data_IF_794664828156
#
_entry.id   IF_794664828156
#
_cell.length_a   1.000
_cell.length_b   1.000
_cell.length_c   1.000
_cell.angle_alpha   90.00
_cell.angle_beta   90.00
_cell.angle_gamma   90.00
#
_symmetry.space_group_name_H-M   'P 1'
#
loop_
_entity.id
_entity.type
_entity.pdbx_description
1 polymer ?
#
# COMPACT_ATOMS: atom_id res chain seq x y z
N UNK A 1 -32.25 -9.92 -25.97
CA UNK A 1 -31.56 -11.19 -25.09
C UNK A 1 -32.45 -11.48 -23.67
N UNK A 2 -32.93 -12.26 -23.36
CA UNK A 2 -33.51 -12.49 -21.80
C UNK A 2 -32.55 -12.79 -21.00
N UNK A 3 -31.66 -12.12 -20.02
CA UNK A 3 -31.08 -11.98 -18.87
C UNK A 3 -31.49 -11.67 -17.62
N UNK A 4 -31.24 -12.67 -16.78
CA UNK A 4 -31.76 -12.65 -15.39
C UNK A 4 -29.75 -12.75 -14.31
N UNK A 5 -29.92 -11.99 -13.74
CA UNK A 5 -28.57 -11.54 -12.73
C UNK A 5 -28.89 -11.75 -11.10
N UNK A 6 -28.64 -12.84 -10.65
CA UNK A 6 -28.71 -12.38 -9.04
C UNK A 6 -27.41 -12.09 -8.00
N UNK A 7 -27.80 -10.88 -7.68
CA UNK A 7 -26.58 -9.77 -7.17
C UNK A 7 -26.73 -10.12 -5.32
N UNK A 8 -25.45 -10.15 -4.76
CA UNK A 8 -25.69 -10.24 -3.64
C UNK A 8 -24.62 -9.28 -3.10
N UNK A 9 -24.85 -9.00 -1.88
CA UNK A 9 -23.66 -7.61 -1.27
C UNK A 9 -24.05 -7.50 0.53
N UNK A 10 -23.07 -7.97 0.69
CA UNK A 10 -23.08 -8.35 2.29
C UNK A 10 -21.66 -7.36 3.34
N UNK A 11 -21.23 -6.42 2.17
CA UNK A 11 -19.74 -5.91 2.99
C UNK A 11 -20.08 -4.66 4.09
N UNK A 12 -21.29 -4.32 4.46
CA UNK A 12 -22.06 -3.52 5.25
C UNK A 12 -22.77 -3.92 6.29
N UNK A 13 -23.49 -3.20 7.50
CA UNK A 13 -24.52 -3.72 8.03
C UNK A 13 -25.64 -4.75 7.59
N UNK A 14 -25.98 -3.58 6.96
CA UNK A 14 -26.93 -4.25 5.91
C UNK A 14 -26.60 -5.18 4.47
N UNK A 15 -27.14 -6.21 4.62
CA UNK A 15 -27.32 -7.20 3.12
C UNK A 15 -28.19 -7.31 2.46
N UNK A 16 -28.20 -7.26 1.09
CA UNK A 16 -29.57 -7.50 0.13
C UNK A 16 -28.93 -7.48 -0.80
N UNK A 17 -30.08 -8.86 -1.81
CA UNK A 17 -30.12 -9.60 -2.97
C UNK A 17 -30.88 -8.87 -3.51
N UNK A 18 -30.45 -8.47 -4.96
CA UNK A 18 -30.92 -8.00 -6.40
C UNK A 18 -31.56 -8.88 -7.35
N UNK A 19 -32.58 -9.06 -7.82
CA UNK A 19 -32.74 -9.58 -9.12
C UNK A 19 -32.99 -8.81 -9.80
N UNK A 20 -31.94 -8.63 -11.27
CA UNK A 20 -31.93 -8.39 -12.48
C UNK A 20 -32.26 -9.00 -13.41
N UNK A 21 -33.39 -8.20 -14.47
CA UNK A 21 -33.97 -8.85 -15.79
C UNK A 21 -34.21 -7.73 -16.55
N UNK A 22 -33.13 -8.37 -17.76
CA UNK A 22 -33.37 -7.48 -19.10
C UNK A 22 -34.02 -8.46 -20.17
N UNK A 23 -35.73 -8.13 -20.36
CA UNK A 23 -36.30 -8.94 -21.17
C UNK A 23 -36.50 -8.30 -22.82
N UNK A 24 -35.62 -7.51 -23.16
CA UNK A 24 -36.18 -6.77 -24.55
C UNK A 24 -37.29 -5.47 -24.08
N UNK A 25 -37.84 -5.19 -22.72
CA UNK A 25 -37.99 -4.34 -22.31
C UNK A 25 -37.53 -3.41 -21.21
N UNK A 26 -37.58 -2.37 -20.40
CA UNK A 26 -36.86 -1.72 -19.81
C UNK A 26 -36.07 -2.90 -18.72
N UNK A 27 -34.73 -2.52 -18.19
CA UNK A 27 -34.52 -2.88 -17.40
C UNK A 27 -35.09 -3.18 -15.86
N UNK A 28 -35.39 -4.15 -15.02
CA UNK A 28 -36.01 -4.32 -14.22
C UNK A 28 -35.03 -4.80 -12.78
N UNK A 29 -35.15 -3.99 -11.46
CA UNK A 29 -34.23 -4.75 -10.47
C UNK A 29 -35.27 -4.69 -9.17
N UNK A 30 -35.44 -6.02 -8.29
CA UNK A 30 -36.07 -6.63 -7.49
C UNK A 30 -35.37 -6.66 -6.35
N UNK A 31 -35.72 -5.76 -4.60
CA UNK A 31 -34.40 -5.79 -4.18
C UNK A 31 -35.03 -6.20 -3.08
N UNK A 32 -34.83 -6.82 -2.07
CA UNK A 32 -35.02 -7.09 -0.73
C UNK A 32 -33.51 -6.85 0.16
N UNK A 33 -33.82 -6.03 1.25
CA UNK A 33 -32.61 -5.85 2.50
C UNK A 33 -33.05 -6.64 3.53
N UNK A 34 -31.57 -6.66 4.23
CA UNK A 34 -31.78 -6.88 6.12
C UNK A 34 -30.83 -6.85 6.63
N UNK A 35 -31.34 -6.19 7.67
CA UNK A 35 -30.63 -5.45 8.73
C UNK A 35 -30.02 -6.74 9.72
N UNK A 36 -28.79 -7.06 10.17
CA UNK A 36 -28.13 -7.49 10.95
C UNK A 36 -26.91 -8.32 10.46
N UNK A 37 -25.83 -8.01 10.56
CA UNK A 37 -24.76 -8.29 9.75
C UNK A 37 -24.11 -9.82 10.54
N UNK A 38 -25.02 -10.50 11.79
CA UNK A 38 -24.91 -11.96 12.54
C UNK A 38 -25.70 -12.62 11.57
N UNK A 39 -26.43 -12.42 10.73
CA UNK A 39 -27.80 -12.82 10.43
C UNK A 39 -27.57 -13.47 8.39
N UNK A 40 -26.18 -12.64 7.89
CA UNK A 40 -26.44 -12.31 6.18
C UNK A 40 -26.08 -13.57 5.48
N UNK A 41 -25.72 -14.63 6.60
CA UNK A 41 -25.42 -15.94 5.25
C UNK A 41 -26.88 -16.96 6.00
N UNK A 42 -27.51 -16.93 7.14
CA UNK A 42 -28.96 -17.25 6.98
C UNK A 42 -30.37 -16.82 5.91
N UNK A 43 -30.20 -14.89 5.86
CA UNK A 43 -30.89 -14.82 5.15
C UNK A 43 -30.92 -14.51 3.49
N UNK A 44 -29.64 -14.71 2.98
CA UNK A 44 -29.22 -14.50 1.64
C UNK A 44 -29.90 -15.17 0.87
N UNK A 45 -29.43 -16.87 0.79
CA UNK A 45 -30.40 -17.63 -0.03
C UNK A 45 -32.53 -17.83 0.15
N UNK A 46 -33.14 -17.63 1.37
CA UNK A 46 -34.27 -17.26 1.42
C UNK A 46 -34.45 -15.93 0.37
N UNK A 47 -33.59 -14.60 0.97
CA UNK A 47 -34.34 -13.86 -0.06
C UNK A 47 -33.91 -13.80 -1.68
N UNK A 48 -33.31 -14.66 -2.24
CA UNK A 48 -32.68 -15.29 -3.23
C UNK A 48 -34.32 -16.11 -3.89
N UNK A 49 -34.46 -16.94 -2.85
CA UNK A 49 -35.71 -17.83 -3.59
C UNK A 49 -36.87 -16.95 -3.40
N UNK A 50 -37.07 -16.03 -2.19
CA UNK A 50 -38.44 -15.26 -2.35
C UNK A 50 -38.34 -14.18 -3.55
N UNK A 51 -37.20 -13.72 -4.39
CA UNK A 51 -37.29 -12.89 -5.28
C UNK A 51 -37.52 -13.68 -6.78
N UNK A 52 -36.70 -14.72 -6.81
CA UNK A 52 -37.24 -15.74 -8.20
C UNK A 52 -38.60 -16.16 -8.10
N UNK A 53 -39.31 -16.66 -6.65
CA UNK A 53 -40.37 -16.81 -6.69
C UNK A 53 -41.05 -16.04 -7.45
N UNK A 54 -41.39 -14.63 -6.72
CA UNK A 54 -41.99 -12.88 -7.25
C UNK A 54 -42.08 -13.27 -8.57
N UNK A 55 -40.36 -13.47 -9.31
CA UNK A 55 -40.84 -13.37 -10.71
C UNK A 55 -41.05 -14.41 -11.57
N UNK A 56 -41.92 -15.83 -10.67
CA UNK A 56 -42.17 -16.57 -11.31
C UNK A 56 -40.52 -17.49 -12.00
N UNK A 57 -39.69 -17.13 -11.45
CA UNK A 57 -38.57 -18.04 -11.89
C UNK A 57 -38.03 -18.67 -11.18
N UNK A 58 -37.86 -20.27 -11.92
CA UNK A 58 -36.77 -21.02 -11.18
C UNK A 58 -35.21 -20.72 -11.79
N UNK A 59 -34.43 -21.37 -10.16
CA UNK A 59 -32.56 -21.09 -10.18
C UNK A 59 -32.39 -21.44 -11.88
N UNK A 60 -32.69 -22.34 -12.60
CA UNK A 60 -32.41 -22.67 -13.86
C UNK A 60 -32.29 -21.13 -15.14
N UNK A 61 -33.17 -20.53 -14.43
CA UNK A 61 -33.35 -19.10 -15.51
C UNK A 61 -32.60 -18.31 -15.50
N UNK A 62 -31.57 -18.14 -14.18
CA UNK A 62 -30.44 -17.35 -14.19
C UNK A 62 -29.21 -17.46 -15.26
N UNK A 63 -28.39 -16.64 -15.07
CA UNK A 63 -27.87 -16.38 -16.48
C UNK A 63 -26.27 -16.50 -15.76
N UNK A 64 -26.10 -15.72 -14.76
CA UNK A 64 -24.57 -15.34 -13.72
C UNK A 64 -25.14 -14.95 -12.25
N UNK A 65 -24.12 -15.02 -11.51
CA UNK A 65 -24.21 -14.23 -10.19
C UNK A 65 -23.58 -13.43 -9.85
N UNK A 66 -23.84 -12.17 -9.45
CA UNK A 66 -23.07 -11.44 -9.12
C UNK A 66 -22.64 -11.14 -7.88
N UNK A 67 -21.64 -10.46 -6.88
CA UNK A 67 -21.58 -10.22 -5.68
C UNK A 67 -20.66 -9.03 -5.28
N UNK A 68 -20.60 -8.34 -4.50
CA UNK A 68 -20.00 -7.31 -3.72
C UNK A 68 -18.61 -7.89 -3.50
N UNK A 69 -17.36 -7.74 -4.42
CA UNK A 69 -15.88 -8.42 -4.15
C UNK A 69 -15.34 -7.24 -2.57
N UNK A 70 -15.69 -6.39 -2.49
CA UNK A 70 -14.85 -5.63 -1.74
C UNK A 70 -14.47 -4.46 -2.09
N UNK A 71 -13.53 -3.62 -1.19
CA UNK A 71 -13.33 -3.67 0.29
C UNK A 71 -14.56 -3.44 1.13
N UNK A 72 -14.59 -4.21 2.37
CA UNK A 72 -15.13 -4.12 3.42
C UNK A 72 -15.63 -4.54 4.52
N UNK A 73 -16.52 -5.58 5.41
CA UNK A 73 -16.06 -6.00 6.33
C UNK A 73 -15.78 -7.48 6.29
N UNK A 74 -14.85 -7.77 6.88
CA UNK A 74 -14.33 -9.32 6.40
C UNK A 74 -15.11 -10.31 6.29
N UNK A 75 -16.25 -10.81 7.41
CA UNK A 75 -17.00 -11.79 7.51
C UNK A 75 -18.40 -11.74 6.09
N UNK A 76 -18.51 -10.40 5.95
CA UNK A 76 -19.87 -10.00 5.32
C UNK A 76 -19.05 -10.53 3.47
N UNK A 77 -16.99 -10.35 3.22
CA UNK A 77 -17.58 -10.14 1.79
C UNK A 77 -17.27 -11.70 1.70
N UNK A 78 -16.99 -12.46 2.25
CA UNK A 78 -16.86 -14.12 2.20
C UNK A 78 -18.27 -15.08 2.52
N UNK A 79 -19.09 -14.04 3.07
CA UNK A 79 -20.24 -14.65 3.20
C UNK A 79 -20.74 -14.49 1.45
N UNK A 80 -21.08 -13.21 0.93
CA UNK A 80 -21.00 -12.76 -0.25
C UNK A 80 -20.45 -13.52 -1.28
N UNK A 81 -19.13 -13.93 -1.35
CA UNK A 81 -18.45 -14.45 -2.28
C UNK A 81 -18.78 -15.83 -2.19
N UNK A 82 -19.00 -16.72 -1.14
CA UNK A 82 -18.79 -17.84 -0.85
C UNK A 82 -20.06 -18.45 -1.56
N UNK A 83 -21.40 -17.87 -0.59
CA UNK A 83 -22.91 -17.89 -1.63
C UNK A 83 -22.95 -17.95 -2.92
N UNK A 84 -22.31 -16.87 -3.40
CA UNK A 84 -22.44 -16.86 -5.16
C UNK A 84 -21.20 -17.61 -5.65
N UNK A 85 -20.44 -18.12 -5.62
CA UNK A 85 -19.79 -19.33 -5.79
C UNK A 85 -20.79 -21.17 -5.69
N UNK A 86 -21.19 -20.72 -4.40
CA UNK A 86 -22.47 -22.32 -4.33
C UNK A 86 -23.44 -22.15 -5.43
N UNK A 87 -23.85 -21.01 -5.71
CA UNK A 87 -24.98 -20.89 -6.29
C UNK A 87 -24.48 -21.05 -7.65
N UNK A 88 -23.48 -20.56 -8.17
CA UNK A 88 -23.50 -19.93 -9.64
C UNK A 88 -22.45 -21.93 -10.20
N UNK A 89 -21.74 -22.78 -9.47
CA UNK A 89 -21.27 -23.72 -9.75
C UNK A 89 -22.22 -24.82 -9.74
N UNK A 90 -23.30 -24.55 -8.77
CA UNK A 90 -24.61 -25.56 -8.56
C UNK A 90 -25.01 -25.62 -9.85
N UNK A 91 -25.60 -24.09 -10.22
CA UNK A 91 -26.17 -23.95 -11.64
C UNK A 91 -25.23 -23.75 -12.85
N UNK A 92 -23.88 -24.45 -12.97
CA UNK A 92 -22.99 -24.07 -14.10
C UNK A 92 -23.39 -22.69 -14.80
N UNK A 93 -23.68 -22.08 -14.01
CA UNK A 93 -23.01 -20.17 -14.31
C UNK A 93 -22.02 -19.65 -14.00
N UNK A 94 -21.21 -18.59 -14.69
CA UNK A 94 -20.61 -17.78 -14.32
C UNK A 94 -20.67 -16.77 -13.07
N UNK A 95 -19.51 -16.12 -12.35
CA UNK A 95 -19.86 -15.21 -11.43
C UNK A 95 -19.38 -13.44 -12.07
N UNK A 96 -20.13 -12.78 -11.79
CA UNK A 96 -20.04 -11.04 -11.67
C UNK A 96 -19.18 -10.18 -10.27
N UNK A 97 -18.15 -10.36 -10.45
CA UNK A 97 -17.18 -10.08 -9.17
C UNK A 97 -17.40 -8.59 -9.74
N UNK A 98 -18.02 -7.58 -8.52
CA UNK A 98 -18.45 -6.27 -8.39
C UNK A 98 -17.65 -5.26 -7.36
N UNK A 99 -16.81 -4.33 -7.41
CA UNK A 99 -15.76 -3.48 -6.50
C UNK A 99 -17.20 -2.74 -6.03
N UNK A 100 -16.40 -3.03 -5.09
CA UNK A 100 -17.62 -2.38 -3.69
C UNK A 100 -17.56 -0.70 -3.75
N UNK A 101 -16.70 -0.01 -3.78
CA UNK A 101 -16.52 1.45 -4.07
C UNK A 101 -17.12 1.84 -5.52
N UNK A 102 -16.85 1.21 -6.45
CA UNK A 102 -17.42 1.06 -8.00
C UNK A 102 -19.29 1.17 -7.56
N UNK A 103 -19.53 0.21 -6.71
CA UNK A 103 -21.22 0.13 -6.83
C UNK A 103 -21.50 1.75 -5.78
N UNK A 104 -20.92 2.43 -5.00
CA UNK A 104 -21.46 3.66 -4.15
C UNK A 104 -20.84 4.60 -5.31
N UNK A 105 -19.32 4.94 -6.37
CA UNK A 105 -19.70 5.54 -7.44
C UNK A 105 -21.13 5.77 -8.16
N UNK A 106 -21.68 4.27 -8.44
CA UNK A 106 -22.71 4.17 -9.55
C UNK A 106 -23.70 5.13 -9.26
N UNK A 107 -24.18 4.58 -7.37
CA UNK A 107 -25.04 5.36 -7.09
C UNK A 107 -24.96 6.79 -6.67
N UNK A 108 -23.76 7.40 -6.73
CA UNK A 108 -23.26 8.81 -6.08
C UNK A 108 -24.04 10.10 -7.00
N UNK A 109 -24.66 9.82 -8.18
CA UNK A 109 -25.14 10.85 -8.93
C UNK A 109 -23.75 11.79 -9.39
N UNK A 110 -22.71 10.93 -9.60
CA UNK A 110 -21.88 11.73 -10.34
C UNK A 110 -22.14 12.48 -12.15
N UNK A 111 -21.66 13.10 -12.32
CA UNK A 111 -22.20 13.69 -13.27
C UNK A 111 -20.57 13.51 -14.44
N UNK A 112 -21.20 13.56 -16.23
CA UNK A 112 -19.94 13.11 -17.13
C UNK A 112 -18.70 14.55 -16.78
N UNK A 113 -17.57 13.91 -16.51
CA UNK A 113 -16.34 14.55 -16.23
C UNK A 113 -16.45 14.40 -14.87
N UNK A 114 -17.21 14.05 -13.72
CA UNK A 114 -16.63 14.17 -12.55
C UNK A 114 -15.48 13.34 -11.95
N UNK A 115 -15.11 13.39 -10.97
CA UNK A 115 -14.42 12.36 -10.07
C UNK A 115 -15.31 12.11 -9.18
N UNK A 116 -16.05 10.26 -8.77
CA UNK A 116 -16.43 10.28 -7.38
C UNK A 116 -15.17 9.19 -6.70
N UNK A 117 -14.63 10.84 -5.80
CA UNK A 117 -14.20 10.06 -4.55
C UNK A 117 -14.66 9.22 -3.43
N UNK A 118 -14.48 7.91 -3.13
CA UNK A 118 -15.40 6.84 -2.25
C UNK A 118 -14.70 6.36 -1.70
N UNK A 119 -15.55 7.34 -0.42
CA UNK A 119 -14.40 6.76 1.16
C UNK A 119 -15.44 5.71 1.71
N UNK A 120 -15.10 4.39 2.01
CA UNK A 120 -15.57 3.79 2.98
C UNK A 120 -15.11 3.30 4.14
N UNK A 121 -15.92 3.48 5.45
CA UNK A 121 -15.19 3.43 6.78
C UNK A 121 -14.33 1.96 6.43
N UNK A 122 -13.01 1.85 7.08
CA UNK A 122 -12.35 0.94 7.56
C UNK A 122 -12.27 0.92 9.15
N UNK A 123 -12.68 1.42 9.66
CA UNK A 123 -12.40 1.39 11.10
C UNK A 123 -10.97 1.67 11.56
N UNK A 124 -10.96 2.40 13.10
CA UNK A 124 -9.31 2.79 13.50
C UNK A 124 -8.70 3.70 12.54
N UNK A 125 -9.52 4.84 12.14
CA UNK A 125 -9.13 6.05 11.64
C UNK A 125 -8.61 5.91 10.24
N UNK A 126 -9.20 4.66 9.76
CA UNK A 126 -8.70 4.34 8.16
C UNK A 126 -9.85 4.57 7.14
N UNK A 127 -9.65 4.52 6.05
CA UNK A 127 -10.57 4.77 4.86
C UNK A 127 -10.21 3.68 4.10
N UNK A 128 -10.88 2.59 3.53
CA UNK A 128 -10.91 2.13 2.32
C UNK A 128 -11.44 3.34 0.75
N UNK A 129 -10.42 3.67 0.45
CA UNK A 129 -10.24 4.73 -0.60
C UNK A 129 -10.31 4.42 -2.60
N UNK A 130 -10.91 4.97 -3.01
CA UNK A 130 -10.70 4.89 -4.11
C UNK A 130 -11.54 6.10 -5.51
N UNK A 131 -11.22 6.40 -6.72
CA UNK A 131 -11.49 7.54 -7.10
C UNK A 131 -11.93 7.06 -8.74
N UNK A 132 -12.80 7.21 -9.14
CA UNK A 132 -13.66 6.83 -10.46
C UNK A 132 -14.11 8.38 -11.37
N UNK A 133 -13.52 8.38 -12.73
CA UNK A 133 -14.04 9.19 -13.60
C UNK A 133 -15.15 8.74 -14.68
N UNK A 134 -16.26 9.61 -14.18
CA UNK A 134 -17.50 9.22 -14.88
C UNK A 134 -17.22 9.73 -16.16
N UNK A 135 -17.40 8.92 -17.18
CA UNK A 135 -17.69 9.35 -18.38
C UNK A 135 -19.38 8.84 -18.95
N UNK A 136 -19.75 9.32 -20.20
CA UNK A 136 -20.99 9.21 -20.25
C UNK A 136 -21.58 8.10 -20.15
N UNK A 137 -21.15 6.77 -20.51
CA UNK A 137 -21.97 5.29 -20.21
C UNK A 137 -20.93 4.21 -19.24
N UNK A 138 -20.32 4.82 -18.85
CA UNK A 138 -18.80 4.36 -17.79
C UNK A 138 -18.22 4.93 -16.74
N UNK A 139 -17.34 4.07 -16.29
CA UNK A 139 -16.92 4.48 -15.31
C UNK A 139 -15.02 4.16 -15.84
N UNK A 140 -14.49 5.30 -15.55
CA UNK A 140 -12.89 4.93 -15.57
C UNK A 140 -12.35 5.03 -14.58
N UNK A 141 -11.37 4.17 -13.87
CA UNK A 141 -10.69 3.61 -12.64
C UNK A 141 -9.72 5.04 -12.59
N UNK A 142 -9.59 5.45 -11.63
CA UNK A 142 -8.40 7.22 -11.55
C UNK A 142 -7.50 6.46 -10.65
N UNK A 143 -8.12 5.71 -9.64
CA UNK A 143 -7.04 5.05 -8.46
C UNK A 143 -8.14 3.66 -7.64
N UNK A 144 -7.36 2.56 -7.91
CA UNK A 144 -8.10 1.22 -7.68
C UNK A 144 -8.12 1.59 -6.15
N UNK A 145 -8.96 0.10 -5.49
CA UNK A 145 -9.32 0.42 -3.66
C UNK A 145 -7.68 0.70 -3.24
N UNK A 146 -7.56 1.89 -2.62
CA UNK A 146 -6.41 1.54 -1.18
C UNK A 146 -6.88 1.68 0.19
N UNK A 147 -5.86 1.57 0.87
CA UNK A 147 -6.23 1.96 2.58
C UNK A 147 -5.30 3.17 3.15
N UNK A 148 -5.92 3.96 3.58
CA UNK A 148 -5.55 5.47 4.09
C UNK A 148 -5.67 5.82 5.18
N UNK A 149 -5.11 6.43 6.03
CA UNK A 149 -5.28 7.17 6.99
C UNK A 149 -6.67 8.26 7.05
N UNK A 150 -7.44 8.19 7.30
CA UNK A 150 -8.33 9.25 7.15
C UNK A 150 -8.04 10.72 7.04
N UNK A 151 -7.37 10.61 7.95
CA UNK A 151 -6.45 12.62 7.82
C UNK A 151 -6.23 12.66 6.52
N UNK A 152 -5.34 11.56 5.89
CA UNK A 152 -4.68 12.15 4.64
C UNK A 152 -5.45 12.02 3.34
N UNK A 153 -6.36 11.40 3.62
CA UNK A 153 -7.70 11.55 2.20
C UNK A 153 -7.67 12.59 1.34
N UNK A 154 -7.99 13.88 1.68
CA UNK A 154 -8.36 15.18 1.10
C UNK A 154 -6.58 15.81 0.68
N UNK A 155 -5.45 16.08 2.00
CA UNK A 155 -4.34 16.36 1.19
C UNK A 155 -3.96 15.30 -0.34
N UNK A 156 -3.70 13.95 0.21
CA UNK A 156 -3.73 12.63 -1.31
C UNK A 156 -4.73 13.32 -2.56
N UNK A 157 -5.67 13.18 -2.05
CA UNK A 157 -7.23 13.73 -3.66
C UNK A 157 -6.52 14.56 -3.95
N UNK A 158 -6.51 16.11 -3.64
CA UNK A 158 -5.87 17.42 -3.96
C UNK A 158 -4.79 17.31 -4.79
N UNK A 159 -3.33 16.36 -4.26
CA UNK A 159 -2.35 16.09 -4.75
C UNK A 159 -2.23 15.28 -6.26
N UNK A 160 -3.15 14.30 -5.99
CA UNK A 160 -3.84 13.55 -7.12
C UNK A 160 -4.68 14.37 -8.36
N UNK A 161 -5.07 15.27 -8.23
CA UNK A 161 -5.80 16.36 -8.83
C UNK A 161 -5.27 17.08 -9.98
N UNK A 162 -4.25 17.42 -10.10
CA UNK A 162 -3.36 17.86 -11.93
C UNK A 162 -3.18 16.86 -12.81
N UNK A 163 -3.12 15.53 -11.91
CA UNK A 163 -2.68 14.71 -12.93
C UNK A 163 -4.08 13.83 -13.14
N UNK A 164 -5.44 13.26 -12.63
CA UNK A 164 -6.40 13.28 -13.27
C UNK A 164 -6.82 14.44 -13.84
N UNK A 165 -6.95 15.53 -13.90
CA UNK A 165 -7.27 16.49 -15.05
C UNK A 165 -6.46 16.29 -15.97
N UNK A 166 -5.45 16.03 -16.34
CA UNK A 166 -4.57 15.89 -17.54
C UNK A 166 -4.78 14.65 -18.01
N UNK A 167 -4.92 13.46 -16.86
CA UNK A 167 -5.64 12.32 -17.84
C UNK A 167 -7.16 11.93 -18.66
N UNK A 168 -8.18 12.98 -18.36
CA UNK A 168 -9.14 13.23 -18.53
C UNK A 168 -8.91 14.53 -19.60
N UNK A 169 -8.01 15.11 -19.59
CA UNK A 169 -8.08 16.34 -20.75
C UNK A 169 -8.58 17.28 -20.86
N UNK A 170 -8.85 17.56 -19.39
CA UNK A 170 -10.11 18.74 -18.38
C UNK A 170 -9.67 18.88 -17.33
N UNK A 171 -10.21 20.22 -16.53
CA UNK A 171 -9.96 19.95 -15.69
C UNK A 171 -11.42 18.94 -15.16
N UNK A 172 -11.20 18.23 -13.71
CA UNK A 172 -11.72 16.99 -12.91
C UNK A 172 -12.12 17.96 -11.98
N UNK A 173 -13.41 17.37 -11.64
CA UNK A 173 -14.10 18.13 -9.76
C UNK A 173 -14.59 16.77 -9.04
N UNK A 174 -14.26 16.98 -7.66
CA UNK A 174 -14.15 16.04 -6.82
C UNK A 174 -16.18 15.64 -6.73
N UNK A 175 -16.47 14.72 -6.67
CA UNK A 175 -17.40 14.41 -5.79
C UNK A 175 -17.64 13.44 -4.80
N UNK A 176 -17.74 13.95 -3.34
CA UNK A 176 -17.26 12.96 -2.08
C UNK A 176 -18.43 12.09 -2.27
N UNK A 177 -18.25 10.44 -1.51
CA UNK A 177 -19.14 9.96 -1.94
C UNK A 177 -18.87 8.52 -0.54
N UNK A 178 -19.45 8.09 0.01
CA UNK A 178 -19.31 6.62 0.91
C UNK A 178 -19.51 7.48 2.06
N UNK A 179 -19.24 6.69 3.43
CA UNK A 179 -20.12 6.85 4.34
C UNK A 179 -18.92 7.19 5.76
N UNK A 180 -17.80 7.06 5.24
CA UNK A 180 -16.38 7.65 6.05
C UNK A 180 -16.45 9.10 6.44
N UNK A 181 -16.99 9.94 5.51
CA UNK A 181 -16.94 11.16 5.24
C UNK A 181 -18.05 11.77 6.96
N UNK A 182 -18.79 10.78 7.12
CA UNK A 182 -19.58 10.98 8.11
C UNK A 182 -19.16 10.47 9.05
N UNK A 183 -18.04 9.15 8.97
CA UNK A 183 -17.57 8.70 10.25
C UNK A 183 -16.27 9.19 10.77
N UNK A 184 -15.90 10.37 10.45
CA UNK A 184 -14.45 11.09 10.56
C UNK A 184 -14.83 12.49 10.63
N UNK A 185 -14.21 13.30 11.95
CA UNK A 185 -14.36 14.22 11.66
C UNK A 185 -13.59 15.10 10.77
N UNK A 186 -12.52 14.52 10.38
CA UNK A 186 -11.61 14.80 10.14
C UNK A 186 -11.85 15.11 8.18
N UNK A 187 -12.10 14.17 7.98
CA UNK A 187 -12.68 14.05 6.45
C UNK A 187 -13.90 14.93 6.31
N UNK A 188 -14.58 14.89 7.30
CA UNK A 188 -16.17 16.40 6.98
C UNK A 188 -15.03 17.78 7.26
N UNK A 189 -14.35 17.62 7.74
CA UNK A 189 -13.71 19.05 7.86
C UNK A 189 -12.58 19.29 6.53
N UNK A 190 -11.91 18.27 6.58
CA UNK A 190 -11.20 18.63 5.03
C UNK A 190 -12.01 18.37 3.42
N UNK A 191 -12.88 18.14 3.49
CA UNK A 191 -13.80 18.01 2.41
C UNK A 191 -14.89 19.43 2.11
N UNK A 192 -14.81 20.34 3.40
CA UNK A 192 -15.39 21.40 3.15
C UNK A 192 -15.55 22.13 2.19
N UNK A 193 -16.31 22.34 1.36
CA UNK A 193 -16.65 23.51 0.05
C UNK A 193 -16.64 22.01 -0.90
N UNK A 194 -16.10 20.94 -0.78
CA UNK A 194 -16.78 19.92 -2.17
C UNK A 194 -18.29 19.48 -2.01
N UNK A 195 -18.44 18.96 -3.35
CA UNK A 195 -20.27 18.47 -3.36
C UNK A 195 -19.61 17.08 -2.79
N UNK A 196 -21.09 16.22 -1.85
CA UNK A 196 -21.16 15.19 -0.97
C UNK A 196 -22.38 15.18 -1.96
N UNK A 197 -22.21 12.87 -2.14
CA UNK A 197 -23.52 12.38 -2.35
C UNK A 197 -23.48 12.12 -1.02
N UNK A 198 -25.10 11.44 -1.49
CA UNK A 198 -25.90 10.74 -0.18
C UNK A 198 -25.33 9.25 -0.21
N UNK A 199 -24.97 9.04 -1.21
CA UNK A 199 -24.63 7.53 -1.48
C UNK A 199 -23.06 6.80 -0.32
N UNK A 200 -24.33 6.08 0.43
CA UNK A 200 -23.03 5.70 1.44
C UNK A 200 -22.22 4.61 1.59
N UNK A 201 -23.07 3.49 1.25
CA UNK A 201 -22.13 1.98 1.21
C UNK A 201 -22.79 1.60 0.13
N UNK A 202 -22.60 0.40 -0.12
CA UNK A 202 -22.84 -0.76 -1.44
C UNK A 202 -23.73 -0.68 -1.65
N UNK A 203 -24.83 -0.96 -2.70
CA UNK A 203 -26.26 -1.38 -2.99
C UNK A 203 -25.99 -2.65 -3.42
N UNK A 204 -26.92 -3.68 -3.58
CA UNK A 204 -27.17 -4.83 -4.09
C UNK A 204 -27.82 -4.47 -5.35
N UNK A 205 -28.54 -3.60 -5.66
CA UNK A 205 -28.85 -2.62 -6.76
C UNK A 205 -27.91 -2.37 -7.92
N UNK A 206 -26.97 -1.59 -6.96
CA UNK A 206 -25.58 -1.15 -7.91
C UNK A 206 -24.86 -2.30 -8.48
N UNK A 207 -24.63 -3.22 -7.27
CA UNK A 207 -24.17 -4.07 -7.90
C UNK A 207 -24.74 -4.99 -9.16
N UNK A 208 -26.19 -5.16 -9.24
CA UNK A 208 -26.73 -5.77 -10.21
C UNK A 208 -26.56 -4.76 -11.22
N UNK A 209 -26.49 -3.60 -11.61
CA UNK A 209 -26.28 -2.61 -12.58
C UNK A 209 -25.14 -2.50 -13.18
N UNK A 210 -24.07 -3.03 -12.50
CA UNK A 210 -23.00 -2.55 -12.67
C UNK A 210 -22.40 -4.34 -13.31
N UNK A 211 -22.56 -5.30 -12.59
CA UNK A 211 -22.73 -7.03 -13.06
C UNK A 211 -23.32 -6.86 -14.66
N UNK A 212 -24.28 -6.30 -14.90
CA UNK A 212 -25.30 -5.76 -16.39
C UNK A 212 -24.43 -5.51 -17.42
N UNK A 213 -23.41 -4.39 -17.04
CA UNK A 213 -22.52 -4.02 -17.93
C UNK A 213 -21.80 -4.76 -17.93
N UNK A 214 -20.87 -5.35 -17.18
CA UNK A 214 -19.85 -6.35 -17.10
C UNK A 214 -20.32 -7.25 -17.57
N UNK A 215 -21.01 -7.85 -17.59
CA UNK A 215 -21.81 -9.14 -18.82
C UNK A 215 -21.69 -8.69 -20.13
N UNK A 216 -22.21 -7.63 -20.41
CA UNK A 216 -22.19 -7.29 -21.40
C UNK A 216 -20.77 -7.14 -22.25
N UNK A 217 -19.91 -6.73 -21.62
CA UNK A 217 -18.54 -6.68 -22.13
C UNK A 217 -17.45 -7.78 -21.73
N UNK A 218 -18.31 -9.27 -21.24
CA UNK A 218 -17.34 -10.43 -21.37
C UNK A 218 -16.53 -10.31 -20.16
N UNK A 219 -16.94 -9.67 -19.06
CA UNK A 219 -16.10 -9.95 -17.94
C UNK A 219 -16.72 -10.80 -16.89
N UNK A 220 -17.59 -11.52 -17.30
CA UNK A 220 -17.44 -13.08 -16.53
C UNK A 220 -16.79 -14.04 -15.98
N UNK A 221 -16.66 -14.21 -14.94
CA UNK A 221 -15.22 -15.23 -14.54
C UNK A 221 -15.86 -16.75 -14.17
N UNK A 222 -14.99 -17.76 -14.06
CA UNK A 222 -15.88 -18.81 -13.48
C UNK A 222 -15.92 -18.82 -12.14
N UNK A 223 -16.64 -19.72 -11.55
CA UNK A 223 -17.20 -19.16 -9.70
C UNK A 223 -15.46 -19.72 -9.46
N UNK A 224 -14.48 -20.66 -9.77
CA UNK A 224 -13.68 -20.98 -9.09
C UNK A 224 -12.56 -19.76 -9.15
N UNK A 225 -12.70 -18.50 -9.84
CA UNK A 225 -11.74 -17.81 -9.69
C UNK A 225 -12.39 -16.31 -9.02
N UNK A 226 -13.66 -16.38 -8.36
CA UNK A 226 -14.17 -15.85 -7.81
C UNK A 226 -13.38 -15.56 -6.44
N UNK A 227 -13.00 -13.86 -6.11
CA UNK A 227 -12.33 -14.04 -4.65
C UNK A 227 -12.38 -13.15 -4.08
N UNK A 228 -12.14 -12.62 -2.61
CA UNK A 228 -12.57 -10.91 -2.17
C UNK A 228 -11.94 -9.99 -2.14
N UNK A 229 -11.94 -8.88 -2.15
CA UNK A 229 -10.83 -8.01 -3.06
C UNK A 229 -10.35 -7.41 -0.92
N UNK A 230 -9.30 -7.98 -0.68
CA UNK A 230 -8.34 -7.68 0.22
C UNK A 230 -7.76 -6.42 0.39
N UNK A 231 -7.80 -5.65 0.55
CA UNK A 231 -7.25 -4.21 0.81
C UNK A 231 -6.07 -3.97 2.26
N UNK A 232 -6.95 -4.54 3.26
CA UNK A 232 -6.30 -4.89 4.25
C UNK A 232 -5.45 -5.98 4.82
N UNK A 233 -4.73 -6.14 5.12
CA UNK A 233 -3.40 -7.38 5.00
C UNK A 233 -2.97 -7.48 6.87
N UNK A 234 -3.34 -6.63 7.88
CA UNK A 234 -3.78 -7.02 8.79
C UNK A 234 -5.18 -6.78 9.58
N UNK A 235 -5.45 -7.59 9.90
CA UNK A 235 -7.63 -7.04 10.94
C UNK A 235 -7.27 -7.43 12.25
N UNK A 236 -6.01 -8.06 12.98
CA UNK A 236 -6.34 -8.45 14.31
C UNK A 236 -4.84 -7.59 15.00
N UNK A 237 -5.34 -7.28 16.08
CA UNK A 237 -4.03 -6.89 17.35
C UNK A 237 -3.90 -7.32 18.66
N UNK A 238 -2.68 -8.07 18.97
CA UNK A 238 -2.72 -8.35 20.56
C UNK A 238 -2.75 -7.26 21.63
N UNK A 239 -3.33 -8.34 22.84
CA UNK A 239 -3.47 -6.73 23.64
C UNK A 239 -2.79 -6.13 24.12
N UNK A 240 -1.58 -6.23 23.83
CA UNK A 240 -0.13 -5.72 24.48
C UNK A 240 0.10 -4.69 23.17
N UNK A 241 -0.22 -4.69 21.87
CA UNK A 241 -0.24 -4.20 20.92
C UNK A 241 -1.41 -3.16 20.48
N UNK A 242 -2.57 -3.72 21.36
CA UNK A 242 -3.17 -2.34 21.36
C UNK A 242 -3.42 -1.40 22.41
N UNK A 243 -2.62 -1.83 23.73
CA UNK A 243 -2.46 -1.08 24.77
C UNK A 243 -1.45 -0.30 24.18
N UNK A 244 -0.28 -0.42 23.36
CA UNK A 244 0.53 0.83 23.08
C UNK A 244 -0.19 1.13 22.01
N UNK A 245 -1.58 1.43 21.77
CA UNK A 245 -1.86 2.55 20.83
C UNK A 245 -2.09 1.95 19.28
N UNK A 246 -1.72 0.41 19.45
CA UNK A 246 -1.56 0.12 17.78
C UNK A 246 -2.85 -0.50 17.09
N UNK A 247 -3.78 -0.10 15.98
CA UNK A 247 -4.17 -0.01 15.56
C UNK A 247 -4.59 0.07 14.17
N UNK A 248 -5.65 -0.36 13.21
CA UNK A 248 -5.46 -0.36 11.58
C UNK A 248 -4.66 -1.07 10.98
N UNK A 249 -4.77 -1.05 9.80
CA UNK A 249 -3.65 -2.01 8.99
C UNK A 249 -2.19 -1.20 8.94
N UNK A 250 -0.86 -2.28 8.95
CA UNK A 250 0.32 -1.30 9.21
C UNK A 250 0.93 -0.74 7.93
N UNK A 251 0.00 -1.36 6.45
CA UNK A 251 0.28 -0.81 5.19
C UNK A 251 -0.67 0.74 5.07
N UNK A 252 -1.14 0.39 5.82
CA UNK A 252 -2.52 1.98 6.01
C UNK A 252 -1.90 3.10 6.34
N UNK A 253 -0.98 3.10 7.19
CA UNK A 253 -0.16 4.58 7.50
C UNK A 253 0.84 4.84 6.15
N UNK A 254 0.15 6.22 5.90
CA UNK A 254 0.96 6.70 5.11
C UNK A 254 1.04 6.20 3.40
N UNK A 255 -0.02 6.31 2.90
CA UNK A 255 0.38 5.96 1.20
C UNK A 255 1.54 6.64 0.14
N UNK A 256 2.34 7.57 1.30
CA UNK A 256 3.29 7.96 0.80
C UNK A 256 4.52 7.17 1.43
N UNK A 257 4.14 5.82 2.29
CA UNK A 257 5.14 5.21 2.85
C UNK A 257 5.44 3.69 2.90
N UNK A 258 3.72 3.05 1.89
CA UNK A 258 3.85 1.73 1.61
C UNK A 258 4.65 0.76 1.21
N UNK A 259 5.82 0.78 0.40
CA UNK A 259 7.04 0.57 -0.27
C UNK A 259 7.71 -0.51 0.52
N UNK A 260 7.61 -0.18 1.72
CA UNK A 260 8.71 -1.04 2.76
C UNK A 260 8.25 -2.34 3.74
N UNK A 261 7.79 -3.09 3.06
CA UNK A 261 8.02 -4.10 4.31
C UNK A 261 7.29 -5.50 4.00
N UNK A 262 8.44 -6.09 3.31
CA UNK A 262 8.26 -7.95 3.66
C UNK A 262 9.47 -8.40 4.22
N UNK A 263 9.23 -8.99 5.47
CA UNK A 263 10.73 -9.78 5.61
C UNK A 263 10.25 -9.86 6.93
N UNK A 264 10.45 -11.20 8.16
CA UNK A 264 9.13 -11.72 9.04
C UNK A 264 10.51 -11.63 10.33
N UNK A 265 9.99 -10.99 11.82
CA UNK A 265 10.67 -11.33 13.17
C UNK A 265 10.66 -12.53 13.74
N UNK A 266 11.84 -12.57 14.19
CA UNK A 266 12.10 -14.38 14.96
C UNK A 266 12.49 -13.43 16.87
N UNK A 267 11.06 -13.94 17.39
CA UNK A 267 11.35 -14.29 18.98
C UNK A 267 12.58 -14.06 19.86
N UNK A 268 12.36 -13.78 20.75
CA UNK A 268 12.70 -13.54 22.13
C UNK A 268 14.06 -13.83 22.59
N UNK A 269 15.06 -13.31 23.55
CA UNK A 269 15.32 -13.94 24.90
C UNK A 269 15.88 -12.60 25.72
N UNK A 270 15.23 -12.40 27.22
CA UNK A 270 15.21 -12.62 28.18
C UNK A 270 16.46 -11.82 28.92
N UNK A 271 16.03 -11.26 29.93
CA UNK A 271 16.84 -10.90 31.18
C UNK A 271 18.18 -10.54 31.16
N UNK A 272 18.90 -9.30 31.77
CA UNK A 272 19.33 -9.26 33.03
C UNK A 272 19.95 -7.77 33.54
N UNK A 273 19.70 -7.07 34.45
CA UNK A 273 20.04 -6.11 35.56
C UNK A 273 21.12 -5.86 34.88
N UNK A 274 21.31 -4.19 34.62
CA UNK A 274 23.02 -3.17 34.65
C UNK A 274 23.28 -3.44 36.29
N UNK A 275 24.46 -3.04 36.61
CA UNK A 275 25.13 -2.32 37.29
C UNK A 275 26.04 -1.73 37.50
N UNK A 276 26.25 -0.53 38.21
CA UNK A 276 26.39 1.37 38.16
C UNK A 276 27.84 1.30 37.36
N UNK A 277 27.74 2.65 36.79
CA UNK A 277 29.30 2.87 36.24
C UNK A 277 29.37 4.03 37.87
N UNK A 278 30.90 4.17 37.47
CA UNK A 278 31.67 5.14 38.58
C UNK A 278 32.33 6.32 37.68
N UNK A 279 31.64 7.43 37.93
CA UNK A 279 32.82 8.64 37.05
C UNK A 279 33.85 8.68 36.74
N UNK A 280 34.88 8.94 36.14
CA UNK A 280 35.83 10.02 35.84
C UNK A 280 36.90 10.05 36.50
N UNK A 281 38.64 9.89 36.31
CA UNK A 281 38.93 11.25 35.52
C UNK A 281 40.02 11.10 34.29
N UNK A 282 40.29 12.52 34.25
CA UNK A 282 41.60 12.71 33.52
C UNK A 282 42.46 13.20 32.24
N UNK A 283 41.92 14.24 31.99
CA UNK A 283 42.91 14.84 30.95
C UNK A 283 43.89 14.58 30.63
N UNK A 284 44.42 14.55 28.92
CA UNK A 284 45.94 14.38 29.10
C UNK A 284 46.38 14.86 27.97
N UNK A 285 47.31 15.59 27.29
CA UNK A 285 47.71 16.28 26.36
C UNK A 285 48.42 15.12 25.38
N UNK A 286 48.71 15.89 23.74
CA UNK A 286 48.74 14.76 22.67
C UNK A 286 50.13 14.47 22.72
N UNK A 287 50.58 13.19 22.34
CA UNK A 287 51.79 12.72 21.76
C UNK A 287 51.87 12.51 19.81
N UNK A 288 52.58 13.25 19.33
CA UNK A 288 53.35 13.23 18.35
C UNK A 288 53.06 12.37 16.75
N UNK A 289 53.39 13.20 15.76
CA UNK A 289 52.74 13.07 14.61
C UNK A 289 54.27 11.85 14.06
N UNK A 290 53.82 11.19 13.82
CA UNK A 290 55.30 10.38 12.63
C UNK A 290 54.57 11.08 11.27
N UNK A 291 55.65 11.71 10.92
CA UNK A 291 55.44 11.67 9.10
C UNK A 291 55.95 10.65 8.47
N UNK A 292 55.33 10.24 7.34
CA UNK A 292 55.01 8.89 6.74
C UNK A 292 55.02 9.63 5.31
N UNK A 293 56.07 9.73 4.35
CA UNK A 293 56.45 10.11 3.64
C UNK A 293 55.02 10.44 1.98
N UNK A 294 54.97 11.02 1.12
CA UNK A 294 53.92 11.14 0.75
C UNK A 294 54.48 11.71 -1.06
N UNK A 295 54.55 10.20 -1.90
CA UNK A 295 54.21 9.94 -2.56
C UNK A 295 53.65 8.65 -3.33
N UNK A 296 52.56 8.58 -3.15
CA UNK A 296 51.68 7.12 -3.36
C UNK A 296 50.18 7.68 -3.96
N UNK A 297 50.26 7.73 -5.35
CA UNK A 297 49.20 7.93 -6.41
C UNK A 297 48.30 6.89 -5.96
N UNK A 298 47.17 7.13 -5.30
CA UNK A 298 46.08 6.29 -4.15
C UNK A 298 45.19 5.49 -5.80
N UNK A 299 45.38 4.69 -5.66
CA UNK A 299 44.88 3.32 -6.60
C UNK A 299 43.32 3.89 -6.78
N UNK A 300 42.80 3.90 -7.87
CA UNK A 300 41.30 4.12 -8.33
C UNK A 300 40.79 3.50 -6.94
N UNK A 301 39.36 3.76 -6.45
CA UNK A 301 39.01 3.11 -5.82
C UNK A 301 37.53 2.19 -6.81
N UNK A 302 37.92 0.51 -6.74
CA UNK A 302 37.00 0.17 -7.17
C UNK A 302 35.62 -0.18 -6.89
N UNK A 303 34.52 -0.44 -7.78
CA UNK A 303 33.07 -0.75 -7.35
C UNK A 303 33.12 -2.33 -8.08
N UNK A 304 32.48 -3.03 -7.08
CA UNK A 304 32.73 -4.61 -7.43
C UNK A 304 30.96 -4.94 -7.02
N UNK A 305 30.43 -5.78 -7.38
CA UNK A 305 29.76 -6.52 -6.87
C UNK A 305 29.46 -7.12 -5.49
N UNK A 306 28.47 -7.22 -5.13
CA UNK A 306 28.66 -7.54 -3.48
C UNK A 306 28.65 -9.17 -3.98
N UNK A 307 29.52 -10.37 -2.85
CA UNK A 307 29.32 -11.19 -2.70
C UNK A 307 29.28 -11.95 -1.37
N UNK A 308 29.02 -13.35 -1.42
CA UNK A 308 28.88 -14.35 -0.23
C UNK A 308 30.65 -13.87 0.94
N UNK A 309 31.76 -13.30 0.13
CA UNK A 309 33.13 -13.32 0.62
C UNK A 309 33.14 -12.17 1.01
N UNK A 310 32.20 -10.83 0.57
CA UNK A 310 32.31 -10.03 1.87
C UNK A 310 31.22 -9.61 3.01
N UNK A 311 30.68 -10.79 3.14
CA UNK A 311 29.76 -10.55 4.15
C UNK A 311 30.08 -10.57 5.39
N UNK A 312 31.48 -10.84 6.05
CA UNK A 312 32.02 -10.70 7.09
C UNK A 312 32.68 -8.82 7.35
N UNK A 313 33.27 -8.71 6.21
CA UNK A 313 34.00 -7.38 6.31
C UNK A 313 32.53 -6.12 6.40
N UNK A 314 31.60 -6.02 5.46
CA UNK A 314 30.61 -5.29 5.26
C UNK A 314 30.15 -5.39 6.64
N UNK A 315 29.48 -6.68 7.56
CA UNK A 315 28.93 -6.39 8.62
C UNK A 315 29.85 -5.53 9.98
N UNK A 316 31.43 -6.28 9.82
CA UNK A 316 32.11 -5.46 10.75
C UNK A 316 32.26 -3.83 10.39
N UNK A 317 31.88 -3.41 9.08
CA UNK A 317 31.78 -1.79 9.09
C UNK A 317 31.02 -1.78 9.11
N UNK A 318 29.60 -2.15 9.06
CA UNK A 318 28.65 -1.92 9.38
C UNK A 318 27.97 -1.19 10.42
N UNK A 319 28.47 -2.26 11.63
CA UNK A 319 28.41 -2.29 13.19
C UNK A 319 29.21 -1.06 13.40
N UNK A 320 30.39 -0.57 12.94
CA UNK A 320 31.14 0.35 13.31
C UNK A 320 30.34 1.84 12.77
N UNK A 321 29.57 1.67 12.26
CA UNK A 321 28.81 3.08 11.41
C UNK A 321 27.41 3.12 11.76
N UNK A 322 26.51 1.99 11.90
CA UNK A 322 25.29 2.20 12.55
C UNK A 322 25.27 1.48 14.02
N UNK A 323 24.64 2.98 14.89
CA UNK A 323 23.59 2.63 16.31
C UNK A 323 22.98 1.10 16.46
N UNK A 324 22.47 0.80 15.18
CA UNK A 324 21.34 -0.54 14.84
C UNK A 324 21.74 -1.27 13.49
N UNK A 325 23.30 -2.12 13.67
CA UNK A 325 23.49 -2.00 12.08
C UNK A 325 22.34 -3.36 12.11
N UNK A 326 22.81 -3.76 10.57
CA UNK A 326 22.24 -5.28 9.97
C UNK A 326 23.46 -6.27 10.16
N UNK A 327 22.88 -7.47 10.53
CA UNK A 327 23.79 -8.28 10.81
C UNK A 327 24.03 -9.45 9.71
N UNK A 328 25.41 -9.74 9.42
CA UNK A 328 26.01 -10.53 8.82
C UNK A 328 24.81 -11.54 8.32
N UNK A 329 23.72 -12.23 8.86
CA UNK A 329 22.98 -12.81 8.23
C UNK A 329 21.42 -12.06 7.77
N UNK A 330 21.33 -10.54 8.02
CA UNK A 330 20.64 -10.19 6.96
C UNK A 330 21.14 -9.59 5.34
N UNK A 331 22.47 -9.39 5.75
CA UNK A 331 23.31 -9.16 4.14
C UNK A 331 23.20 -10.44 3.51
N UNK A 332 23.32 -11.81 4.12
CA UNK A 332 23.40 -13.28 3.30
C UNK A 332 21.92 -13.00 2.72
N UNK A 333 20.93 -13.54 3.89
CA UNK A 333 19.19 -12.97 3.34
C UNK A 333 19.15 -12.44 2.47
N UNK A 334 19.66 -10.83 2.31
CA UNK A 334 19.19 -10.12 1.08
C UNK A 334 20.18 -10.46 -0.32
N UNK A 335 21.29 -10.83 -0.07
CA UNK A 335 21.55 -11.79 -1.37
C UNK A 335 21.06 -12.94 -1.79
N UNK A 336 20.23 -13.60 -0.83
CA UNK A 336 20.11 -15.11 -1.33
C UNK A 336 18.87 -14.66 -2.18
N UNK A 337 17.65 -13.26 -1.73
CA UNK A 337 16.69 -12.74 -1.99
C UNK A 337 16.91 -11.90 -3.38
N UNK A 338 17.95 -11.92 -3.89
CA UNK A 338 18.69 -11.42 -5.39
C UNK A 338 18.73 -9.66 -5.11
N UNK A 339 18.66 -9.00 -3.80
CA UNK A 339 19.05 -7.86 -3.92
C UNK A 339 20.24 -7.00 -4.59
N UNK A 340 20.35 -6.41 -5.36
CA UNK A 340 21.61 -6.27 -5.78
C UNK A 340 22.56 -4.92 -4.62
N UNK A 341 23.73 -5.44 -4.56
CA UNK A 341 24.66 -5.02 -3.35
C UNK A 341 26.00 -4.59 -4.51
N UNK A 342 26.61 -3.68 -3.77
CA UNK A 342 27.76 -3.33 -4.48
C UNK A 342 28.87 -3.55 -3.07
N UNK A 343 29.79 -3.06 -3.23
CA UNK A 343 31.24 -2.67 -2.49
C UNK A 343 32.42 -1.96 -2.93
N UNK A 344 32.74 -0.79 -2.34
CA UNK A 344 33.71 -0.42 -3.07
C UNK A 344 35.29 -0.85 -2.14
N UNK A 345 36.15 -1.05 -2.84
CA UNK A 345 37.56 -1.73 -2.52
C UNK A 345 38.62 -0.34 -2.79
N UNK A 346 39.09 -0.37 -1.58
CA UNK A 346 40.26 0.88 -2.10
C UNK A 346 41.81 0.03 -1.56
N UNK A 347 42.74 -0.31 -2.54
CA UNK A 347 43.72 -1.17 -1.81
C UNK A 347 43.66 -2.42 -1.43
N UNK A 348 42.42 -3.12 -2.37
CA UNK A 348 42.11 -4.60 -2.08
C UNK A 348 41.57 -4.52 -0.56
N UNK A 349 41.11 -3.07 0.32
CA UNK A 349 40.41 -2.93 1.52
C UNK A 349 39.25 -2.73 1.31
N UNK A 350 37.94 -3.03 2.22
CA UNK A 350 36.78 -2.63 2.17
C UNK A 350 36.60 -1.08 2.70
N UNK A 351 36.11 0.08 1.41
CA UNK A 351 36.02 1.19 1.91
C UNK A 351 34.20 1.55 1.75
N UNK A 352 33.42 0.77 1.39
CA UNK A 352 31.97 0.87 1.59
C UNK A 352 31.28 0.14 0.99
N UNK A 353 30.07 0.09 1.05
CA UNK A 353 29.33 -0.91 0.51
C UNK A 353 27.78 -0.10 0.66
N UNK A 354 26.87 -0.87 -0.50
CA UNK A 354 25.52 -0.01 -0.86
C UNK A 354 24.69 -1.68 -0.70
N UNK A 355 23.61 -1.85 -0.20
CA UNK A 355 22.59 -2.69 -0.72
C UNK A 355 21.15 -2.22 -0.84
N UNK A 356 20.72 -2.35 -2.36
CA UNK A 356 19.29 -1.98 -3.02
C UNK A 356 18.27 -3.70 -2.87
N UNK A 357 16.83 -2.67 -2.95
CA UNK A 357 15.86 -3.42 -3.17
C UNK A 357 15.15 -2.88 -4.27
N UNK A 358 14.83 -4.01 -5.61
CA UNK A 358 14.55 -3.62 -6.76
C UNK A 358 12.47 -4.05 -6.67
N UNK A 359 11.72 -3.02 -6.24
CA UNK A 359 10.60 -2.90 -5.66
C UNK A 359 9.70 -2.35 -7.46
N UNK A 360 8.39 -3.37 -7.73
CA UNK A 360 8.13 -3.00 -8.88
C UNK A 360 7.76 -1.69 -9.50
N UNK A 361 7.89 -0.78 -8.87
CA UNK A 361 7.43 0.21 -8.76
C UNK A 361 8.74 1.56 -8.18
N UNK A 362 9.84 1.25 -7.63
CA UNK A 362 10.41 1.73 -7.13
C UNK A 362 11.63 1.17 -6.41
N UNK A 363 13.02 1.94 -7.13
CA UNK A 363 14.32 0.89 -5.82
C UNK A 363 14.73 1.60 -4.46
N UNK A 364 14.38 0.60 -3.45
CA UNK A 364 14.64 0.87 -2.39
C UNK A 364 16.36 0.67 -1.78
N UNK A 365 16.88 1.85 -1.54
CA UNK A 365 18.48 1.77 -1.11
C UNK A 365 17.94 1.43 0.78
N UNK A 366 18.27 0.29 0.68
CA UNK A 366 18.45 -0.20 2.08
C UNK A 366 19.43 0.38 3.36
N UNK A 367 20.42 0.06 2.24
CA UNK A 367 22.13 0.10 3.85
C UNK A 367 22.95 0.83 2.76
N UNK A 368 23.45 2.00 3.47
CA UNK A 368 25.15 2.49 2.63
C UNK A 368 25.42 2.60 3.40
N UNK A 369 26.82 2.45 3.45
CA UNK A 369 28.40 2.98 4.45
C UNK A 369 29.18 3.39 3.83
N UNK A 370 29.52 3.86 3.99
CA UNK A 370 31.77 4.14 3.82
C UNK A 370 32.09 4.39 4.99
N UNK A 371 33.76 3.56 5.23
CA UNK A 371 34.78 3.51 6.10
C UNK A 371 35.07 5.17 6.73
N UNK A 372 34.55 4.99 7.93
CA UNK A 372 34.98 6.65 8.96
C UNK A 372 36.24 7.71 8.31
N UNK A 373 37.27 6.98 8.39
CA UNK A 373 38.07 7.37 7.35
C UNK A 373 38.48 7.58 6.72
N UNK A 374 37.43 7.32 5.42
CA UNK A 374 37.18 7.49 4.15
C UNK A 374 36.05 8.48 3.68
N UNK A 375 35.57 9.43 4.93
CA UNK A 375 34.38 10.19 4.32
C UNK A 375 34.83 11.67 3.66
N UNK A 376 34.09 12.12 3.12
CA UNK A 376 34.51 13.43 2.91
C UNK A 376 35.31 13.41 1.09
N UNK A 377 35.34 12.18 0.81
CA UNK A 377 36.03 11.59 -0.36
C UNK A 377 35.44 11.71 -1.80
N UNK A 378 34.60 11.75 -1.84
CA UNK A 378 33.28 11.33 -2.87
C UNK A 378 32.87 9.97 -2.51
N UNK A 379 33.25 8.88 -1.81
CA UNK A 379 32.87 7.73 -2.04
C UNK A 379 31.24 7.53 -1.68
N UNK A 380 30.65 8.07 -1.08
CA UNK A 380 29.29 7.92 -0.64
C UNK A 380 28.36 8.58 -1.98
N UNK A 381 28.82 9.38 -2.94
CA UNK A 381 28.51 9.79 -3.82
C UNK A 381 28.56 8.84 -5.39
N UNK A 382 29.82 7.61 -4.92
CA UNK A 382 30.10 7.09 -6.02
C UNK A 382 29.04 5.92 -5.85
N UNK A 383 28.72 5.42 -4.75
CA UNK A 383 27.89 4.29 -4.35
C UNK A 383 26.23 4.82 -4.40
N UNK A 384 25.72 6.31 -4.15
CA UNK A 384 24.88 6.78 -5.06
C UNK A 384 24.24 6.42 -6.38
N UNK A 385 25.29 6.90 -7.17
CA UNK A 385 25.56 6.81 -8.71
C UNK A 385 25.58 5.84 -9.26
N UNK A 386 25.64 4.35 -8.42
CA UNK A 386 26.11 3.17 -8.99
C UNK A 386 24.41 2.62 -8.26
N UNK A 387 23.62 2.80 -7.22
CA UNK A 387 22.42 2.58 -7.19
C UNK A 387 21.29 3.24 -8.23
N UNK A 388 21.72 4.84 -8.56
CA UNK A 388 20.57 5.35 -9.31
C UNK A 388 20.91 4.49 -11.07
N UNK A 389 22.27 4.17 -11.29
CA UNK A 389 22.99 3.41 -12.71
C UNK A 389 21.77 2.27 -12.38
N UNK A 390 21.70 1.24 -11.78
CA UNK A 390 20.62 -0.11 -10.78
C UNK A 390 19.30 0.21 -11.13
N UNK A 391 18.76 1.11 -11.02
CA UNK A 391 17.12 1.69 -10.91
C UNK A 391 17.03 1.89 -12.20
N UNK A 392 17.74 2.83 -13.21
CA UNK A 392 18.00 3.19 -14.70
C UNK A 392 18.06 1.93 -15.53
N UNK A 393 18.45 1.00 -15.17
CA UNK A 393 19.02 -0.43 -15.66
C UNK A 393 17.47 -1.19 -15.92
N UNK A 394 17.19 -0.89 -14.64
CA UNK A 394 15.94 -1.75 -14.35
C UNK A 394 14.62 -0.68 -14.80
N UNK A 395 14.31 0.55 -15.60
CA UNK A 395 13.46 1.16 -15.99
C UNK A 395 12.28 1.70 -14.70
N UNK A 396 12.95 1.87 -13.72
CA UNK A 396 12.61 2.19 -11.99
C UNK A 396 12.65 3.78 -12.39
N UNK A 397 11.45 4.62 -11.84
CA UNK A 397 11.50 5.78 -12.17
C UNK A 397 12.37 6.91 -10.97
N UNK A 398 12.67 6.12 -10.21
CA UNK A 398 13.26 6.71 -8.53
C UNK A 398 13.95 5.79 -7.86
N UNK A 399 14.81 6.41 -6.77
CA UNK A 399 14.99 6.14 -5.59
C UNK A 399 14.39 6.25 -4.22
N UNK A 400 14.14 5.51 -3.31
CA UNK A 400 13.64 6.00 -2.17
C UNK A 400 14.99 5.34 -0.83
N UNK A 401 14.78 6.19 -0.14
CA UNK A 401 15.33 5.90 1.32
C UNK A 401 14.58 6.68 2.33
N UNK A 402 15.37 5.40 3.48
CA UNK A 402 14.80 6.34 4.98
C UNK A 402 16.07 6.61 5.51
N UNK A 403 16.50 8.08 5.81
CA UNK A 403 17.49 8.47 7.39
C UNK A 403 16.78 8.91 8.63
N UNK A 404 17.22 8.96 9.24
CA UNK A 404 17.16 9.44 11.13
C UNK A 404 17.45 10.63 10.77
N UNK A 405 16.00 11.44 11.56
CA UNK A 405 16.19 12.67 11.78
C UNK A 405 17.24 13.26 12.64
N UNK A 406 17.89 12.30 13.86
CA UNK A 406 19.03 12.50 14.57
C UNK A 406 20.43 12.18 13.47
N UNK A 407 20.04 11.77 12.46
CA UNK A 407 21.73 11.86 11.19
C UNK A 407 21.26 13.02 10.14
N UNK A 408 21.83 14.28 11.18
CA UNK A 408 22.00 15.39 9.86
C UNK A 408 22.74 15.33 9.11
N UNK A 409 24.06 14.68 9.60
CA UNK A 409 24.73 14.20 8.29
C UNK A 409 24.55 13.66 7.09
N UNK A 410 23.92 12.29 7.24
CA UNK A 410 22.97 11.93 6.12
C UNK A 410 21.99 12.54 5.68
N UNK A 411 21.13 13.28 6.24
CA UNK A 411 20.09 14.06 5.97
C UNK A 411 20.98 15.14 4.48
N UNK A 412 21.42 16.20 4.83
CA UNK A 412 22.34 17.04 4.18
C UNK A 412 23.05 16.36 2.95
N UNK A 413 23.75 15.06 3.27
CA UNK A 413 24.16 13.85 2.16
C UNK A 413 23.28 13.98 1.03
N UNK A 414 22.19 13.33 1.55
CA UNK A 414 21.09 12.83 0.70
C UNK A 414 20.26 14.08 -0.03
N UNK A 415 20.27 15.45 0.17
CA UNK A 415 19.68 16.60 0.18
C UNK A 415 20.53 17.09 -1.03
N UNK A 416 21.73 17.09 -0.70
CA UNK A 416 22.93 17.49 -2.09
C UNK A 416 23.10 16.79 -3.41
N UNK A 417 22.88 15.34 -2.44
CA UNK A 417 22.81 14.54 -4.20
C UNK A 417 21.56 14.47 -4.66
N UNK A 418 20.52 15.34 -4.31
CA UNK A 418 19.12 15.33 -5.16
C UNK A 418 17.61 14.97 -4.29
N UNK A 419 18.09 14.19 -3.62
CA UNK A 419 16.97 13.32 -2.92
C UNK A 419 15.86 14.72 -2.08
N UNK A 420 14.63 14.50 -2.32
CA UNK A 420 14.01 15.36 -1.22
C UNK A 420 13.20 14.84 -0.43
N UNK A 421 12.96 14.90 0.81
CA UNK A 421 11.64 14.68 1.84
C UNK A 421 10.55 14.77 1.13
N UNK A 422 9.78 13.46 1.05
CA UNK A 422 8.72 12.91 1.11
C UNK A 422 7.63 12.32 1.94
N UNK A 423 8.04 12.22 2.69
CA UNK A 423 7.22 11.80 3.96
C UNK A 423 8.16 11.32 5.50
N UNK A 424 7.42 11.23 6.43
CA UNK A 424 8.07 10.50 7.75
C UNK A 424 7.25 9.45 8.22
N UNK A 425 8.33 8.17 7.77
CA UNK A 425 7.69 7.26 9.28
C UNK A 425 7.61 7.11 10.63
N UNK A 426 6.46 7.33 11.23
CA UNK A 426 6.55 7.47 12.71
C UNK A 426 7.55 6.13 13.53
N UNK A 427 7.86 6.71 14.54
CA UNK A 427 8.94 5.41 15.30
C UNK A 427 9.33 4.16 14.73
N UNK A 428 10.06 4.77 12.99
CA UNK A 428 10.44 3.87 12.30
C UNK A 428 11.90 3.04 13.08
N UNK A 429 12.57 3.71 13.31
CA UNK A 429 14.21 3.09 13.71
C UNK A 429 13.79 3.20 15.30
N UNK A 430 14.96 2.11 15.77
CA UNK A 430 14.78 2.45 17.40
C UNK A 430 16.25 2.79 17.89
N UNK A 431 15.63 3.83 18.81
CA UNK A 431 16.39 4.67 19.39
C UNK A 431 16.44 4.04 20.69
N UNK A 432 17.43 4.13 21.58
CA UNK A 432 18.39 3.39 23.24
C UNK A 432 17.23 3.97 23.82
N UNK A 433 17.07 2.94 24.98
CA UNK A 433 16.06 3.19 26.57
C UNK A 433 14.66 2.62 25.68
N UNK A 434 14.76 1.65 24.35
CA UNK A 434 12.87 1.02 24.18
C UNK A 434 12.30 2.26 23.47
N UNK A 435 12.85 3.65 23.03
CA UNK A 435 11.78 4.55 22.57
C UNK A 435 12.09 4.07 20.95
N UNK A 436 11.67 4.86 20.39
CA UNK A 436 11.72 4.63 18.60
C UNK A 436 11.96 5.70 18.31
N UNK A 437 12.40 6.29 16.97
CA UNK A 437 12.40 7.93 16.23
C UNK A 437 12.12 7.30 15.12
N UNK A 438 11.68 8.40 14.59
CA UNK A 438 11.21 8.45 13.29
C UNK A 438 12.19 8.59 12.05
N UNK A 439 11.67 8.08 11.01
CA UNK A 439 12.68 8.08 9.47
C UNK A 439 11.87 8.91 9.29
N UNK A 440 12.87 10.05 8.39
CA UNK A 440 12.53 10.77 6.81
C UNK A 440 12.64 9.97 5.81
N UNK A 441 11.40 10.19 5.33
CA UNK A 441 11.81 9.45 3.73
C UNK A 441 11.70 10.20 2.28
N UNK A 442 13.24 9.90 2.04
CA UNK A 442 13.70 10.53 0.82
C UNK A 442 13.59 10.05 -0.34
N UNK A 443 13.20 10.72 -1.37
CA UNK A 443 13.02 10.51 -3.02
C UNK A 443 13.63 11.19 -3.82
N UNK A 444 13.93 10.46 -4.50
CA UNK A 444 14.97 10.70 -6.25
C UNK A 444 14.55 10.82 -7.13
N UNK A 445 14.08 11.25 -8.03
CA UNK A 445 13.17 10.62 -9.32
C UNK A 445 14.84 10.63 -10.38
N UNK A 446 14.98 9.45 -11.32
CA UNK A 446 15.66 9.29 -11.98
C UNK A 446 14.58 9.47 -13.60
N UNK A 447 15.55 10.26 -13.99
CA UNK A 447 15.27 10.48 -15.79
C UNK A 447 15.30 9.01 -16.45
N UNK A 448 14.19 8.94 -16.86
CA UNK A 448 14.39 7.43 -17.94
C UNK A 448 15.32 8.36 -19.02
N UNK A 449 15.78 6.70 -19.53
CA UNK A 449 16.58 6.50 -20.37
C UNK A 449 16.14 6.82 -21.86
N UNK A 450 15.83 7.67 -22.14
CA UNK A 450 14.62 7.67 -23.51
C UNK A 450 13.62 8.62 -23.91
N UNK A 451 13.83 9.56 -22.81
CA UNK A 451 12.82 10.66 -23.25
C UNK A 451 14.15 11.99 -23.16
#
# INVERSE_FOLDING_TARGET
MNLNILAFETSSSRCGVALLRDDAGPERIDLLEHDGAQEHAERLLPMARELLARAGLGPAALHAVAFGQGPGGFTGLRVACGVAQGVALGLGVPVLPVVSHLAVADDSGAQEGQVALVALDARMEEVYLAAYLRLADSWREMQSPMLIAAAEVMPWALHQLPQWSGQAGRDVHLLLAGDAWDAYPALAEAGTGQHRSGAGRPSATAVARLAHRAWLRGEAVPPEEAAPLYVRDKVAFTTAERMAGQGGNPRAASQMAAAAACVPSVVEASSASAPDVPEAPGVGAPAEAQSVDSSGAAQPVEVQPMTAADLDDIADLEARVQAFPWTRGNFADGLAAGYPGCVLRQDGRLAGFCVLMLAPDVAHLLVIAVQPALHRRGLGNRLLAWCEGRASQAGLPGILLEVRPSNPGALRFYERAGYLKVGVRKGYYPSGNGKREDALVMYKSIARSGE
#
